data_IF_202069257948
#
_entry.id   IF_202069257948
#
_cell.length_a   1.000
_cell.length_b   1.000
_cell.length_c   1.000
_cell.angle_alpha   90.00
_cell.angle_beta   90.00
_cell.angle_gamma   90.00
#
_symmetry.space_group_name_H-M   'P 1'
#
loop_
_entity.id
_entity.type
_entity.pdbx_description
1 polymer ?
#
# COMPACT_ATOMS: atom_id res chain seq x y z
N UNK A 1 -12.19 -2.55 29.08
CA UNK A 1 -10.67 -2.05 27.72
C UNK A 1 -10.66 -3.51 27.12
N UNK A 2 -10.99 -4.06 25.95
CA UNK A 2 -10.92 -4.91 25.04
C UNK A 2 -9.39 -4.87 24.78
N UNK A 3 -8.57 -5.83 25.55
CA UNK A 3 -7.29 -5.89 24.94
C UNK A 3 -7.38 -6.73 23.29
N UNK A 4 -6.80 -6.31 22.48
CA UNK A 4 -6.64 -6.75 21.16
C UNK A 4 -5.37 -7.45 21.10
N UNK A 5 -5.14 -8.56 20.76
CA UNK A 5 -4.10 -9.11 20.65
C UNK A 5 -3.22 -8.56 19.62
N UNK A 6 -2.27 -7.86 19.59
CA UNK A 6 -1.63 -7.62 18.27
C UNK A 6 -0.59 -8.00 18.32
N UNK A 7 -0.06 -8.73 16.94
CA UNK A 7 1.05 -8.94 17.08
C UNK A 7 1.91 -7.89 16.21
N UNK A 8 2.69 -6.89 16.77
CA UNK A 8 3.38 -5.43 16.37
C UNK A 8 4.50 -6.31 15.94
N UNK A 9 4.58 -6.47 14.58
CA UNK A 9 5.64 -6.73 13.66
C UNK A 9 6.60 -5.36 13.35
N UNK A 10 7.12 -4.71 14.30
CA UNK A 10 7.92 -3.75 13.94
C UNK A 10 9.06 -4.42 12.57
N UNK A 11 8.93 -4.17 11.57
CA UNK A 11 9.82 -4.56 10.55
C UNK A 11 10.67 -3.77 10.59
N UNK A 12 11.86 -4.06 10.41
CA UNK A 12 13.29 -3.35 10.05
C UNK A 12 12.70 -2.90 9.09
N UNK A 13 13.56 -1.49 8.28
CA UNK A 13 13.59 -1.22 7.14
C UNK A 13 14.43 -2.06 6.55
N UNK A 14 13.72 -2.76 5.57
CA UNK A 14 14.62 -3.69 4.11
C UNK A 14 15.65 -2.09 3.66
N UNK A 15 16.54 -2.12 4.44
CA UNK A 15 17.39 -1.10 2.91
C UNK A 15 17.59 -1.78 1.95
N UNK A 16 16.67 -1.72 0.69
CA UNK A 16 17.21 -2.34 -0.89
C UNK A 16 18.23 -1.82 -0.62
N UNK A 17 19.14 -2.26 -1.36
CA UNK A 17 20.70 -1.46 -2.08
C UNK A 17 20.70 -0.28 -2.16
N UNK A 18 20.44 1.11 -2.15
CA UNK A 18 19.87 2.61 -2.39
C UNK A 18 21.36 2.52 -2.63
N UNK A 19 21.12 2.81 -4.19
CA UNK A 19 22.53 3.39 -4.89
C UNK A 19 22.98 4.74 -4.21
N UNK A 20 24.09 4.90 -3.04
CA UNK A 20 24.39 5.63 -2.42
C UNK A 20 23.80 7.26 -3.16
N UNK A 21 24.02 7.23 -4.11
CA UNK A 21 24.09 8.58 -5.06
C UNK A 21 22.47 9.25 -4.99
N UNK A 22 21.72 9.11 -4.00
CA UNK A 22 20.61 9.52 -4.62
C UNK A 22 19.90 9.77 -2.93
N UNK A 23 20.51 9.36 -1.56
CA UNK A 23 20.18 9.84 -0.64
C UNK A 23 20.15 11.05 0.05
N UNK A 24 20.77 12.29 -0.79
CA UNK A 24 20.00 13.74 -0.18
C UNK A 24 18.95 14.55 -0.04
N UNK A 25 18.07 13.66 -0.79
CA UNK A 25 16.78 14.74 -0.24
C UNK A 25 15.44 13.65 0.60
N UNK A 26 15.84 13.52 1.82
CA UNK A 26 15.11 13.23 2.88
C UNK A 26 13.90 14.15 3.42
N UNK A 27 14.35 15.13 2.60
CA UNK A 27 13.26 16.42 3.23
C UNK A 27 11.97 15.95 2.19
N UNK A 28 10.69 16.81 3.18
CA UNK A 28 9.47 17.15 2.24
C UNK A 28 10.08 17.91 0.71
N UNK A 29 9.05 17.61 -0.33
CA UNK A 29 9.01 18.20 -1.46
C UNK A 29 9.12 19.51 -1.50
N UNK A 30 10.37 20.49 -2.29
CA UNK A 30 10.21 21.65 -2.58
C UNK A 30 9.21 22.63 -2.49
N UNK A 31 7.82 22.00 -2.76
CA UNK A 31 6.86 23.11 -2.72
C UNK A 31 5.66 22.43 -1.46
N UNK A 32 5.85 22.26 -0.36
CA UNK A 32 5.76 22.01 0.55
C UNK A 32 4.33 20.84 0.28
N UNK A 33 4.60 19.84 -0.82
CA UNK A 33 2.73 19.76 -0.96
C UNK A 33 3.32 18.13 -1.23
N UNK A 34 2.87 17.22 -0.60
CA UNK A 34 2.71 15.34 -0.29
C UNK A 34 1.81 15.08 -1.58
N UNK A 35 2.36 14.24 -2.63
CA UNK A 35 1.63 13.51 -3.49
C UNK A 35 1.10 12.12 -2.99
N UNK A 36 0.00 11.70 -2.73
CA UNK A 36 -0.21 10.70 -2.23
C UNK A 36 -1.49 9.66 -3.49
N UNK A 37 -0.74 8.47 -3.48
CA UNK A 37 -1.93 7.69 -4.47
C UNK A 37 -2.19 6.67 -3.85
N UNK A 38 -3.70 6.25 -3.64
CA UNK A 38 -4.00 4.86 -3.33
C UNK A 38 -4.13 3.94 -4.76
N UNK A 39 -3.67 2.79 -5.07
CA UNK A 39 -3.94 2.56 -6.47
C UNK A 39 -4.11 0.73 -6.07
N UNK A 40 -5.24 0.03 -6.29
CA UNK A 40 -6.06 -1.26 -6.19
C UNK A 40 -5.22 -1.84 -7.66
N UNK A 41 -4.63 -2.78 -7.72
CA UNK A 41 -3.64 -3.11 -8.92
C UNK A 41 -4.47 -3.90 -9.31
N UNK A 42 -4.99 -4.91 -8.79
CA UNK A 42 -6.47 -6.07 -8.94
C UNK A 42 -5.33 -7.13 -9.83
N UNK A 43 -4.46 -7.84 -9.06
CA UNK A 43 -3.85 -8.75 -9.89
C UNK A 43 -5.09 -10.20 -10.56
N UNK A 44 -5.45 -10.26 -11.59
CA UNK A 44 -5.62 -11.31 -12.23
C UNK A 44 -7.07 -11.64 -12.00
N UNK A 45 -8.01 -10.93 -11.70
CA UNK A 45 -9.18 -11.28 -11.72
C UNK A 45 -9.91 -10.51 -13.02
N UNK A 46 -10.03 -11.34 -14.62
CA UNK A 46 -10.63 -11.26 -15.66
C UNK A 46 -12.28 -11.23 -15.55
N UNK A 47 -12.51 -11.18 -14.20
CA UNK A 47 -14.15 -10.38 -13.84
C UNK A 47 -14.54 -9.35 -15.00
N UNK A 48 -15.30 -9.56 -16.08
CA UNK A 48 -15.57 -8.21 -17.06
C UNK A 48 -16.32 -7.22 -15.86
N UNK A 49 -16.95 -7.42 -14.54
CA UNK A 49 -18.09 -6.75 -13.73
C UNK A 49 -17.10 -5.63 -12.72
N UNK A 50 -16.11 -5.77 -12.83
CA UNK A 50 -15.08 -4.71 -12.11
C UNK A 50 -15.04 -3.50 -12.78
N UNK A 51 -14.76 -3.45 -14.04
CA UNK A 51 -14.32 -2.60 -15.23
C UNK A 51 -15.01 -1.43 -15.01
N UNK A 52 -15.73 -0.96 -13.64
CA UNK A 52 -16.92 0.22 -14.03
C UNK A 52 -16.47 1.22 -12.92
N UNK A 53 -15.76 0.78 -11.77
CA UNK A 53 -14.36 1.34 -10.93
C UNK A 53 -13.46 2.30 -11.15
N UNK A 54 -13.18 1.50 -12.32
CA UNK A 54 -11.62 2.38 -12.70
C UNK A 54 -12.24 3.89 -13.48
N UNK A 55 -11.89 5.15 -12.48
CA UNK A 55 -12.22 6.65 -13.35
C UNK A 55 -12.06 6.62 -14.58
N UNK A 56 -12.70 6.79 -15.90
CA UNK A 56 -12.90 6.88 -17.28
C UNK A 56 -11.73 7.10 -17.21
N UNK A 57 -10.57 7.86 -16.85
CA UNK A 57 -9.23 8.53 -16.96
C UNK A 57 -8.32 7.02 -17.37
N UNK A 58 -8.03 6.11 -16.15
CA UNK A 58 -7.33 4.73 -16.60
C UNK A 58 -7.62 3.55 -17.50
N UNK A 59 -8.61 3.48 -17.82
CA UNK A 59 -9.14 2.74 -18.93
C UNK A 59 -8.03 3.00 -20.30
N UNK A 60 -7.71 3.87 -20.59
CA UNK A 60 -6.55 4.39 -21.56
C UNK A 60 -5.08 3.92 -21.48
N UNK A 61 -5.05 3.35 -20.27
CA UNK A 61 -3.87 3.09 -20.06
C UNK A 61 -3.64 1.70 -20.04
N UNK A 62 -3.99 0.96 -19.82
CA UNK A 62 -4.18 -0.41 -19.75
C UNK A 62 -4.69 -1.13 -21.24
N UNK A 63 -3.29 -1.43 -21.86
CA UNK A 63 -3.31 -1.91 -23.43
C UNK A 63 -3.59 -3.90 -23.04
N UNK A 64 -4.43 -4.25 -23.67
CA UNK A 64 -4.49 -5.97 -23.49
C UNK A 64 -3.37 -6.87 -23.82
N UNK A 65 -2.54 -6.23 -24.78
CA UNK A 65 -1.25 -7.27 -24.93
C UNK A 65 0.18 -6.57 -23.98
N UNK A 66 0.37 -7.48 -23.04
CA UNK A 66 1.57 -7.28 -22.66
C UNK A 66 2.17 -7.08 -21.40
N UNK A 67 2.17 -8.06 -20.09
CA UNK A 67 2.45 -7.90 -18.88
C UNK A 67 3.74 -7.10 -18.32
N UNK A 68 4.74 -7.33 -18.85
CA UNK A 68 5.98 -6.37 -18.96
C UNK A 68 5.11 -4.54 -19.19
N UNK A 69 5.02 -4.50 -20.42
CA UNK A 69 4.57 -2.91 -20.90
C UNK A 69 3.80 -2.59 -19.73
N UNK A 70 2.68 -3.06 -19.25
CA UNK A 70 1.50 -2.76 -18.29
C UNK A 70 2.23 -2.19 -17.51
N UNK A 71 3.33 -3.36 -16.34
CA UNK A 71 3.98 -2.49 -15.11
C UNK A 71 4.84 -1.59 -15.57
N UNK A 72 5.64 -1.71 -16.71
CA UNK A 72 6.50 -0.10 -16.85
C UNK A 72 6.00 1.08 -17.23
N UNK A 73 4.59 1.32 -17.60
CA UNK A 73 3.37 2.39 -17.46
C UNK A 73 3.10 2.54 -15.82
N UNK A 74 2.43 1.86 -15.50
CA UNK A 74 2.24 2.20 -14.31
C UNK A 74 3.19 2.48 -12.94
N UNK A 75 4.35 1.64 -13.81
CA UNK A 75 5.73 2.55 -12.83
C UNK A 75 5.90 4.02 -13.73
N UNK A 76 5.60 4.16 -14.78
CA UNK A 76 6.01 5.59 -15.17
C UNK A 76 5.08 6.62 -14.10
N UNK A 77 3.93 6.38 -14.04
CA UNK A 77 2.66 6.94 -13.48
C UNK A 77 3.05 7.34 -11.82
N UNK A 78 3.81 5.95 -11.69
CA UNK A 78 3.51 6.04 -9.59
C UNK A 78 4.98 7.19 -10.08
N UNK A 79 5.75 7.42 -10.92
CA UNK A 79 6.53 8.51 -10.43
C UNK A 79 6.69 9.91 -10.01
N UNK A 80 5.26 10.27 -10.29
CA UNK A 80 4.56 11.72 -10.36
C UNK A 80 4.20 11.55 -8.92
N UNK A 81 4.21 10.85 -8.01
CA UNK A 81 3.70 10.34 -6.49
C UNK A 81 4.99 10.29 -5.63
N UNK A 82 4.74 10.84 -4.57
CA UNK A 82 5.82 11.00 -3.36
C UNK A 82 5.54 9.96 -2.22
N UNK A 83 4.27 9.28 -2.23
CA UNK A 83 3.53 8.27 -1.24
C UNK A 83 2.98 7.84 -1.98
N UNK A 84 2.93 5.93 -2.53
CA UNK A 84 1.72 5.82 -3.04
C UNK A 84 1.30 3.90 -2.15
N UNK A 85 0.28 3.80 -1.58
CA UNK A 85 -0.58 2.29 -1.09
C UNK A 85 -0.67 2.00 -2.51
N UNK A 86 -0.49 0.48 -2.76
CA UNK A 86 -0.68 -0.71 -3.24
C UNK A 86 -1.76 -1.43 -2.64
N UNK A 87 -2.96 -2.15 -3.33
CA UNK A 87 -3.90 -2.54 -2.97
C UNK A 87 -3.36 -4.13 -3.90
N UNK A 88 -3.83 -5.37 -3.34
CA UNK A 88 -4.06 -6.63 -4.19
C UNK A 88 -2.97 -6.97 -4.99
N UNK A 89 -1.82 -6.35 -4.54
CA UNK A 89 -0.42 -6.79 -5.06
C UNK A 89 0.11 -8.16 -5.10
N UNK A 90 0.41 -9.08 -6.14
CA UNK A 90 1.18 -9.84 -6.26
C UNK A 90 2.35 -10.06 -5.02
N UNK A 91 2.65 -11.16 -4.26
CA UNK A 91 3.75 -11.31 -3.80
C UNK A 91 4.87 -12.44 -4.16
N UNK A 92 4.56 -12.45 -5.35
CA UNK A 92 5.73 -13.48 -6.43
C UNK A 92 5.13 -14.54 -6.43
N UNK A 93 3.89 -14.70 -6.30
CA UNK A 93 3.33 -16.15 -7.22
C UNK A 93 3.37 -16.90 -8.24
N UNK A 94 3.23 -17.99 -8.74
CA UNK A 94 2.57 -18.36 -10.45
C UNK A 94 2.02 -17.16 -10.89
N UNK A 95 1.04 -16.46 -10.18
CA UNK A 95 0.51 -15.53 -11.28
C UNK A 95 0.91 -14.36 -11.73
N UNK A 96 1.74 -13.93 -10.86
CA UNK A 96 2.67 -13.04 -11.17
C UNK A 96 3.89 -13.32 -12.40
N UNK A 97 4.14 -14.78 -12.31
CA UNK A 97 5.78 -15.17 -13.17
C UNK A 97 6.53 -15.30 -11.92
N UNK A 98 6.28 -15.05 -10.47
CA UNK A 98 7.06 -15.05 -9.23
C UNK A 98 8.00 -13.86 -9.26
N UNK A 99 7.11 -12.62 -9.67
CA UNK A 99 7.72 -11.18 -9.68
C UNK A 99 6.75 -10.55 -8.21
N UNK A 100 7.50 -10.27 -7.35
CA UNK A 100 7.19 -9.08 -6.37
C UNK A 100 6.62 -8.15 -7.25
N UNK A 101 5.81 -7.72 -7.30
CA UNK A 101 5.24 -7.03 -7.96
C UNK A 101 5.16 -5.57 -6.85
N UNK A 102 5.14 -5.35 -5.49
CA UNK A 102 4.98 -4.22 -4.99
C UNK A 102 7.15 -3.74 -4.88
N UNK A 103 7.79 -4.73 -5.06
CA UNK A 103 9.15 -4.41 -5.06
C UNK A 103 9.77 -3.82 -6.75
N UNK A 104 9.10 -4.72 -7.68
CA UNK A 104 9.19 -4.42 -9.10
C UNK A 104 8.66 -2.52 -9.34
N UNK A 105 7.45 -2.46 -8.63
CA UNK A 105 6.86 -1.64 -9.40
C UNK A 105 8.10 -0.10 -8.37
N UNK A 106 8.72 -0.62 -7.19
CA UNK A 106 9.49 0.46 -6.32
C UNK A 106 10.64 0.70 -7.53
N UNK A 107 10.74 -0.35 -7.89
CA UNK A 107 12.15 -0.37 -9.03
C UNK A 107 11.64 0.42 -10.00
N UNK A 108 10.53 0.52 -10.66
CA UNK A 108 10.50 1.40 -11.84
C UNK A 108 9.79 2.68 -11.97
N UNK A 109 9.34 2.76 -10.61
CA UNK A 109 9.27 4.02 -9.81
C UNK A 109 10.22 4.70 -9.06
N UNK A 110 10.98 4.33 -8.93
CA UNK A 110 12.43 4.86 -8.40
C UNK A 110 12.03 4.98 -6.73
N UNK A 111 11.26 4.20 -6.26
CA UNK A 111 10.95 4.24 -4.43
C UNK A 111 12.23 3.99 -4.09
N UNK A 112 12.74 4.73 -3.18
CA UNK A 112 13.78 4.07 -2.17
C UNK A 112 13.42 3.53 -1.36
N UNK A 113 11.88 3.59 -0.90
CA UNK A 113 11.76 2.85 0.22
C UNK A 113 10.13 2.22 -0.04
N UNK A 114 10.21 1.04 0.71
CA UNK A 114 9.14 -0.05 0.00
C UNK A 114 8.78 -0.81 0.97
N UNK A 115 7.33 -1.37 1.53
CA UNK A 115 6.85 -2.53 2.48
C UNK A 115 6.14 -2.79 1.45
N UNK A 116 5.97 -4.38 1.88
CA UNK A 116 5.37 -5.41 1.07
C UNK A 116 4.20 -6.08 2.63
N UNK A 117 2.90 -6.48 3.04
CA UNK A 117 2.21 -6.73 3.80
C UNK A 117 1.89 -8.13 2.81
N UNK A 118 2.41 -9.36 3.24
CA UNK A 118 1.58 -10.57 2.84
C UNK A 118 0.41 -11.01 4.05
N UNK A 119 -1.08 -10.53 3.34
CA UNK A 119 -2.20 -10.90 3.80
C UNK A 119 -2.87 -12.25 3.94
N UNK A 120 -2.20 -12.62 2.62
CA UNK A 120 -3.29 -14.38 2.61
C UNK A 120 -2.21 -14.64 1.30
N UNK A 121 -1.36 -15.83 2.27
CA UNK A 121 -0.62 -17.22 1.03
C UNK A 121 -1.53 -18.01 1.12
N UNK A 122 -1.65 -18.56 -0.07
CA UNK A 122 -2.22 -19.64 -0.95
C UNK A 122 -0.91 -20.38 -1.37
N UNK A 123 0.21 -20.47 -1.20
CA UNK A 123 1.16 -21.02 -1.48
C UNK A 123 2.08 -20.41 -2.19
N UNK A 124 2.28 -21.40 -3.47
CA UNK A 124 2.96 -20.61 -4.88
C UNK A 124 2.05 -20.05 -5.67
N UNK A 125 0.45 -20.45 -5.60
CA UNK A 125 -0.60 -20.10 -6.70
C UNK A 125 -1.05 -18.91 -6.21
N UNK A 126 -0.92 -18.19 -5.25
CA UNK A 126 -1.76 -16.81 -5.14
C UNK A 126 -1.23 -16.11 -3.73
N UNK A 127 -0.79 -15.28 -3.63
CA UNK A 127 -0.14 -14.36 -2.43
C UNK A 127 -0.37 -13.03 -3.17
N UNK A 128 -1.40 -12.84 -1.64
CA UNK A 128 -1.95 -11.34 -1.88
C UNK A 128 -1.74 -10.73 -1.17
N UNK A 129 -0.87 -9.47 -1.55
CA UNK A 129 -0.42 -8.63 -0.48
C UNK A 129 -0.92 -6.93 -0.42
N UNK A 130 -1.19 -6.28 0.64
CA UNK A 130 -0.45 -4.50 0.00
C UNK A 130 0.37 -4.21 0.56
N UNK A 131 0.70 -2.85 -0.14
CA UNK A 131 2.48 -2.45 -0.65
C UNK A 131 2.48 -0.76 -0.51
N UNK A 132 3.62 -0.62 -0.07
CA UNK A 132 3.57 1.38 0.31
C UNK A 132 4.94 1.37 -0.41
N UNK A 133 4.97 2.69 -1.28
CA UNK A 133 5.99 2.51 -2.05
C UNK A 133 6.67 4.38 -1.47
N UNK A 134 7.78 5.04 -0.71
CA UNK A 134 7.73 5.95 -0.65
C UNK A 134 9.09 6.23 -1.22
N UNK A 135 9.00 8.04 -1.18
CA UNK A 135 10.06 8.73 -1.93
C UNK A 135 11.07 9.22 -0.35
N UNK A 136 10.20 9.63 0.68
CA UNK A 136 10.45 10.01 1.97
C UNK A 136 11.09 8.76 3.05
N UNK A 137 11.71 9.21 3.20
CA UNK A 137 11.85 8.21 4.86
C UNK A 137 11.63 8.05 5.73
N UNK A 138 10.60 6.75 5.83
CA UNK A 138 10.04 6.58 6.79
C UNK A 138 10.81 6.20 8.31
N UNK A 139 10.46 7.39 9.56
CA UNK A 139 11.23 6.88 10.52
C UNK A 139 10.46 5.13 11.10
N UNK A 140 9.42 4.70 10.92
CA UNK A 140 8.88 3.48 11.30
C UNK A 140 7.58 3.10 10.23
N UNK A 141 7.57 1.56 9.86
CA UNK A 141 6.92 1.00 9.27
C UNK A 141 6.18 0.02 10.10
N UNK A 142 4.73 -0.22 10.62
CA UNK A 142 4.37 -1.08 11.58
C UNK A 142 3.39 -1.72 10.65
N UNK A 143 3.62 -3.29 10.79
CA UNK A 143 2.68 -4.07 9.66
C UNK A 143 1.06 -4.29 11.40
N UNK A 144 0.31 -4.34 10.60
CA UNK A 144 -1.10 -4.54 11.65
C UNK A 144 -2.08 -5.53 10.86
N UNK A 145 -2.14 -7.11 11.44
CA UNK A 145 -3.41 -7.26 10.99
C UNK A 145 -4.64 -6.58 11.60
N UNK A 146 -5.50 -6.65 10.80
CA UNK A 146 -6.72 -6.02 11.33
C UNK A 146 -8.03 -7.17 11.44
N UNK A 147 -8.76 -6.26 12.78
CA UNK A 147 -9.76 -7.41 13.45
C UNK A 147 -10.55 -8.10 12.26
N UNK A 148 -11.20 -9.43 12.31
CA UNK A 148 -12.15 -10.04 11.27
C UNK A 148 -11.83 -11.39 10.61
N UNK A 149 -11.84 -10.99 9.82
CA UNK A 149 -11.47 -12.21 8.12
C UNK A 149 -10.27 -12.14 8.28
N UNK A 150 -9.78 -13.69 8.10
CA UNK A 150 -8.10 -13.38 7.67
C UNK A 150 -7.57 -12.43 6.22
N UNK A 151 -6.70 -12.10 6.02
CA UNK A 151 -6.58 -11.66 4.55
C UNK A 151 -6.85 -9.77 4.33
N UNK A 152 -6.91 -9.03 5.84
CA UNK A 152 -6.77 -7.93 5.98
C UNK A 152 -6.21 -7.30 6.87
N UNK A 153 -5.60 -5.87 6.23
CA UNK A 153 -4.37 -5.66 6.84
C UNK A 153 -4.14 -4.16 6.55
N UNK A 154 -3.26 -3.34 7.49
CA UNK A 154 -2.97 -2.61 7.44
C UNK A 154 -1.41 -1.65 7.99
N UNK A 155 -0.95 -1.02 6.84
CA UNK A 155 0.68 -0.55 6.96
C UNK A 155 0.25 0.58 7.54
N UNK A 156 0.77 1.06 8.74
CA UNK A 156 1.03 2.10 9.13
C UNK A 156 2.55 2.93 8.91
N UNK A 157 2.98 3.91 8.41
CA UNK A 157 3.93 4.38 7.69
C UNK A 157 4.15 6.09 8.59
N UNK A 158 4.94 5.74 9.26
CA UNK A 158 5.43 7.19 9.87
C UNK A 158 6.78 8.09 9.26
N UNK A 159 6.32 9.14 9.39
CA UNK A 159 7.21 10.17 9.39
C UNK A 159 7.56 11.41 10.49
N UNK A 160 8.85 11.15 10.52
CA UNK A 160 8.83 11.93 12.42
C UNK A 160 9.12 11.67 13.37
N UNK A 161 8.52 12.00 14.64
CA UNK A 161 8.58 11.67 15.67
C UNK A 161 7.66 12.35 16.53
N UNK A 162 7.37 11.54 18.04
CA UNK A 162 6.57 12.51 19.04
C UNK A 162 4.83 12.20 18.33
N UNK A 163 4.18 13.46 18.74
CA UNK A 163 2.64 13.78 18.32
C UNK A 163 2.64 14.50 17.06
N UNK A 164 3.74 15.16 16.80
CA UNK A 164 3.50 15.76 15.47
C UNK A 164 3.71 14.97 14.51
N UNK A 165 4.55 13.92 14.61
CA UNK A 165 4.26 13.05 13.26
C UNK A 165 3.33 12.87 12.35
N UNK A 166 3.53 12.86 11.08
CA UNK A 166 2.88 12.69 10.43
C UNK A 166 2.79 11.11 10.02
N UNK A 167 1.50 10.78 10.20
CA UNK A 167 1.05 8.49 10.07
C UNK A 167 0.62 8.93 9.14
N UNK A 168 0.64 8.41 8.12
CA UNK A 168 -0.04 7.19 6.36
C UNK A 168 -0.42 6.38 7.34
N UNK A 169 -1.31 5.73 7.19
CA UNK A 169 -2.12 4.09 7.49
C UNK A 169 -2.66 3.81 5.86
N UNK A 170 -2.08 2.60 4.93
CA UNK A 170 -2.62 2.15 4.38
C UNK A 170 -3.14 1.32 4.73
N UNK A 171 -4.60 0.80 4.34
CA UNK A 171 -5.47 -0.37 4.49
C UNK A 171 -6.22 -1.07 3.42
N UNK A 172 -6.65 -2.06 3.57
CA UNK A 172 -7.57 -2.61 2.70
C UNK A 172 -8.83 -3.51 3.40
N UNK A 173 -9.72 -2.75 3.44
CA UNK A 173 -10.95 -3.15 4.59
C UNK A 173 -11.87 -4.07 4.29
N UNK A 174 -12.52 -4.77 5.14
CA UNK A 174 -13.70 -6.01 4.84
C UNK A 174 -14.38 -5.09 4.28
N UNK A 175 -15.15 -6.01 2.98
CA UNK A 175 -16.47 -5.85 2.50
C UNK A 175 -17.82 -5.66 3.38
N UNK A 176 -17.88 -6.35 3.92
CA UNK A 176 -18.96 -6.23 5.17
C UNK A 176 -18.91 -4.79 6.33
N UNK A 177 -19.75 -4.26 6.15
CA UNK A 177 -20.01 -3.15 7.16
C UNK A 177 -19.47 -3.20 8.48
N UNK A 178 -20.23 -3.93 9.67
CA UNK A 178 -20.00 -4.65 10.94
C UNK A 178 -18.93 -4.53 11.17
N UNK A 179 -17.83 -5.34 10.07
CA UNK A 179 -16.40 -6.02 10.38
C UNK A 179 -15.75 -4.13 9.81
N UNK A 180 -15.85 -3.87 9.02
CA UNK A 180 -15.12 -2.48 8.73
C UNK A 180 -15.24 -1.77 9.50
N UNK A 181 -16.75 -1.54 10.32
CA UNK A 181 -16.19 -0.48 11.20
C UNK A 181 -15.49 -0.66 12.48
N UNK A 182 -15.39 -2.28 12.63
CA UNK A 182 -14.26 -2.94 13.75
C UNK A 182 -13.16 -2.53 13.46
N UNK A 183 -13.00 -2.92 12.13
CA UNK A 183 -11.40 -2.47 11.48
C UNK A 183 -11.09 -0.79 11.66
N UNK A 184 -12.12 -0.36 11.35
CA UNK A 184 -11.85 1.58 11.47
C UNK A 184 -11.82 1.69 13.03
N UNK A 185 -12.28 1.51 13.80
CA UNK A 185 -12.38 1.95 15.31
C UNK A 185 -11.04 1.39 16.06
N UNK A 186 -10.09 0.01 15.46
CA UNK A 186 -8.78 -0.42 15.33
C UNK A 186 -7.99 0.89 15.60
N UNK A 187 -8.10 1.13 14.08
CA UNK A 187 -6.95 1.64 13.28
C UNK A 187 -7.41 3.12 13.86
N UNK A 188 -8.23 3.96 14.33
CA UNK A 188 -8.66 5.04 15.23
C UNK A 188 -7.97 4.80 16.39
N UNK A 189 -7.88 3.71 17.28
CA UNK A 189 -7.41 3.58 18.41
C UNK A 189 -5.49 3.27 18.24
N UNK A 190 -5.63 3.16 16.92
CA UNK A 190 -4.03 3.15 17.10
C UNK A 190 -3.14 4.32 16.60
N UNK A 191 -3.67 5.30 15.50
CA UNK A 191 -3.25 6.38 15.29
C UNK A 191 -4.02 7.42 16.29
N UNK A 192 -4.76 7.38 17.01
CA UNK A 192 -5.04 8.34 18.22
C UNK A 192 -4.23 9.27 18.58
N UNK A 193 -2.96 9.01 19.07
CA UNK A 193 -2.04 9.88 19.63
C UNK A 193 -1.78 10.71 18.88
N UNK A 194 -1.57 10.41 17.62
CA UNK A 194 -1.19 11.69 16.33
C UNK A 194 -1.47 12.90 15.99
N UNK A 195 -1.37 13.67 15.72
CA UNK A 195 -2.06 14.72 15.38
C UNK A 195 -2.25 14.95 13.61
N UNK A 196 -1.23 14.45 13.02
CA UNK A 196 -0.93 14.39 11.57
C UNK A 196 -1.63 13.27 11.00
N UNK A 197 -2.53 13.25 10.45
CA UNK A 197 -3.10 11.48 10.41
C UNK A 197 -3.35 11.30 8.89
N UNK A 198 -3.24 10.43 7.54
CA UNK A 198 -3.90 10.15 6.65
C UNK A 198 -4.19 8.93 6.48
N UNK A 199 -5.50 8.46 6.54
CA UNK A 199 -5.75 7.47 6.27
C UNK A 199 -6.40 7.25 4.62
N UNK A 200 -5.82 5.95 3.96
CA UNK A 200 -5.95 5.59 2.52
C UNK A 200 -5.93 4.27 2.06
N UNK A 201 -6.39 3.95 1.03
CA UNK A 201 -6.25 2.65 0.57
C UNK A 201 -7.77 2.05 0.36
N UNK A 202 -8.09 0.88 -0.12
CA UNK A 202 -9.37 0.36 -0.26
C UNK A 202 -10.65 0.12 1.22
N UNK A 203 -11.28 0.96 0.56
CA UNK A 203 -12.26 1.05 2.00
C UNK A 203 -13.49 0.11 2.36
N UNK A 204 -13.85 -0.31 1.06
CA UNK A 204 -14.78 -1.12 0.32
C UNK A 204 -16.08 -0.43 0.70
N UNK A 205 -16.19 0.77 0.52
CA UNK A 205 -17.78 1.07 0.77
C UNK A 205 -18.27 1.68 -0.72
N UNK A 206 -19.70 1.60 -0.71
CA UNK A 206 -20.48 1.67 -1.85
C UNK A 206 -20.79 3.19 -1.62
N UNK A 207 -20.95 4.08 -2.41
CA UNK A 207 -21.61 5.12 -2.39
C UNK A 207 -22.88 5.02 -3.24
N UNK A 208 -23.56 5.40 -1.67
CA UNK A 208 -25.37 5.13 -1.78
C UNK A 208 -25.88 6.22 -2.50
#
# INVERSE_FOLDING_TARGET
>A
MRRWGTTERVVGLHDPQVNEHHLESTGLPADNRLRLLSFNIQVGNSTEKYRHYITRGWQHLLPHNGRAGNLQKIGDLLSDFDLVALQEADGGSIRSGYINQVEHLAHLGAFPYWYQQLNRNLGRLAQHSNGVLSRLKPTAIEDHPLPGPKGRGAILVRFGEGPEALVVVMMHLALGGRTRNLQLAYVRDLIGKYKNQVLMGDMNTHAN
#
